data_IF_210512724342
#
_entry.id   IF_210512724342
#
_cell.length_a   1.000
_cell.length_b   1.000
_cell.length_c   1.000
_cell.angle_alpha   90.00
_cell.angle_beta   90.00
_cell.angle_gamma   90.00
#
_symmetry.space_group_name_H-M   'P 1'
#
loop_
_entity.id
_entity.type
_entity.pdbx_description
1 polymer ?
#
# COMPACT_ATOMS: atom_id res chain seq x y z
N UNK A 1 -9.88 11.44 -26.38
CA UNK A 1 -10.36 12.59 -27.44
C UNK A 1 -9.01 13.25 -28.08
N UNK A 2 -7.63 12.87 -27.97
CA UNK A 2 -6.44 12.84 -28.81
C UNK A 2 -5.81 11.56 -29.27
N UNK A 3 -6.15 10.62 -29.03
CA UNK A 3 -5.29 9.38 -28.96
C UNK A 3 -4.34 9.39 -29.62
N UNK A 4 -3.43 9.96 -28.94
CA UNK A 4 -1.95 10.18 -29.20
C UNK A 4 -1.20 9.15 -28.34
N UNK A 5 0.03 8.46 -29.03
CA UNK A 5 0.80 7.86 -27.99
C UNK A 5 2.32 8.55 -28.14
N UNK A 6 3.16 8.97 -27.10
CA UNK A 6 4.27 9.36 -26.99
C UNK A 6 5.15 8.44 -26.72
N UNK A 7 6.38 8.27 -27.44
CA UNK A 7 7.33 7.45 -26.76
C UNK A 7 8.39 8.57 -26.41
N UNK A 8 8.61 8.75 -25.33
CA UNK A 8 9.78 9.33 -24.48
C UNK A 8 11.34 8.55 -24.37
N UNK A 9 12.40 9.29 -24.61
CA UNK A 9 13.77 8.49 -25.06
C UNK A 9 14.11 8.57 -23.40
N UNK A 10 14.69 7.33 -22.86
CA UNK A 10 15.02 7.19 -21.73
C UNK A 10 16.20 8.25 -21.33
N UNK A 11 15.99 8.53 -20.48
CA UNK A 11 16.67 9.83 -19.83
C UNK A 11 17.04 11.58 -20.54
N UNK A 12 15.70 11.46 -21.02
CA UNK A 12 16.10 12.60 -21.48
C UNK A 12 16.12 14.48 -20.78
N UNK A 13 16.16 14.18 -19.50
CA UNK A 13 15.79 15.13 -18.36
C UNK A 13 17.61 15.64 -18.44
N UNK A 14 18.72 15.09 -18.88
CA UNK A 14 19.88 15.47 -18.64
C UNK A 14 20.13 16.40 -19.94
N UNK A 15 19.44 16.46 -21.18
CA UNK A 15 19.36 17.43 -21.96
C UNK A 15 18.71 19.14 -21.54
N UNK A 16 17.35 18.58 -21.24
CA UNK A 16 16.61 19.53 -20.56
C UNK A 16 15.75 19.04 -19.63
N UNK A 17 15.67 20.71 -18.61
CA UNK A 17 15.07 20.68 -17.25
C UNK A 17 13.44 20.92 -17.78
N UNK A 18 12.50 19.75 -16.99
CA UNK A 18 11.49 19.38 -17.48
C UNK A 18 10.94 19.11 -18.53
N UNK A 19 11.55 18.46 -19.53
CA UNK A 19 11.01 18.28 -21.29
C UNK A 19 9.81 17.28 -21.19
N UNK A 20 9.85 16.52 -20.31
CA UNK A 20 7.86 16.20 -20.34
C UNK A 20 7.02 16.94 -20.62
N UNK A 21 7.09 17.99 -19.34
CA UNK A 21 6.32 18.92 -19.36
C UNK A 21 6.26 19.79 -20.21
N UNK A 22 7.42 20.25 -20.92
CA UNK A 22 7.07 21.32 -22.39
C UNK A 22 6.72 20.38 -23.75
N UNK A 23 6.27 19.05 -23.64
CA UNK A 23 5.88 18.26 -24.70
C UNK A 23 4.24 18.36 -24.47
N UNK A 24 4.02 18.15 -23.34
CA UNK A 24 2.08 17.79 -23.04
C UNK A 24 1.43 18.82 -22.65
N UNK A 25 2.41 20.17 -22.24
CA UNK A 25 1.54 21.43 -22.09
C UNK A 25 0.91 22.13 -23.13
N UNK A 26 1.61 22.11 -24.03
CA UNK A 26 1.39 23.01 -25.39
C UNK A 26 0.14 22.05 -25.55
N UNK A 27 0.00 20.87 -26.13
CA UNK A 27 -0.57 20.16 -26.53
C UNK A 27 -1.77 19.86 -25.72
N UNK A 28 -2.12 19.53 -24.68
CA UNK A 28 -3.04 20.08 -23.66
C UNK A 28 -4.31 21.03 -23.65
N UNK A 29 -2.60 22.55 -23.81
CA UNK A 29 -3.73 23.89 -23.84
C UNK A 29 -4.40 23.91 -25.06
N UNK A 30 -3.81 23.36 -26.70
CA UNK A 30 -4.18 23.18 -27.98
C UNK A 30 -6.20 22.50 -27.90
N UNK A 31 -5.37 21.18 -27.02
CA UNK A 31 -6.83 20.51 -27.38
C UNK A 31 -7.77 21.39 -26.42
N UNK A 32 -7.47 22.05 -25.29
CA UNK A 32 -8.44 22.99 -24.27
C UNK A 32 -9.39 23.89 -25.45
N UNK A 33 -8.48 24.20 -26.45
CA UNK A 33 -8.75 25.30 -27.71
C UNK A 33 -9.63 24.86 -28.26
N UNK A 34 -9.63 23.59 -28.76
CA UNK A 34 -10.18 22.95 -29.77
C UNK A 34 -10.96 22.14 -29.26
N UNK A 35 -11.32 21.99 -27.93
CA UNK A 35 -12.49 21.14 -27.51
C UNK A 35 -13.40 22.34 -26.30
N UNK A 36 -14.69 22.31 -26.41
CA UNK A 36 -15.21 22.98 -25.24
C UNK A 36 -15.09 22.72 -24.21
N UNK A 37 -14.61 21.44 -23.53
CA UNK A 37 -14.59 21.42 -21.71
C UNK A 37 -13.39 21.99 -21.22
N UNK A 38 -13.75 23.23 -20.73
CA UNK A 38 -12.84 23.83 -19.80
C UNK A 38 -12.01 23.03 -18.71
N UNK A 39 -12.61 21.67 -18.11
CA UNK A 39 -11.96 20.51 -17.37
C UNK A 39 -10.68 20.18 -17.78
N UNK A 40 -10.00 20.28 -19.26
CA UNK A 40 -9.06 20.07 -20.09
C UNK A 40 -7.83 20.35 -19.70
N UNK A 41 -7.52 21.53 -19.35
CA UNK A 41 -6.24 22.51 -18.93
C UNK A 41 -7.04 23.19 -18.11
N UNK A 42 -6.65 23.24 -16.97
CA UNK A 42 -6.89 24.45 -15.80
C UNK A 42 -5.38 25.40 -15.69
N UNK A 43 -5.30 26.61 -15.91
CA UNK A 43 -4.34 27.35 -16.03
C UNK A 43 -3.48 27.58 -14.61
N UNK A 44 -4.21 27.75 -13.65
CA UNK A 44 -3.61 27.79 -11.91
C UNK A 44 -3.03 26.76 -11.65
N UNK A 45 -3.68 25.35 -12.13
CA UNK A 45 -3.24 23.82 -11.73
C UNK A 45 -2.89 23.13 -12.91
N UNK A 46 -1.71 23.68 -13.42
CA UNK A 46 -1.38 22.56 -15.11
C UNK A 46 -1.22 20.86 -14.57
N UNK A 47 -1.82 20.26 -15.24
CA UNK A 47 -1.79 18.87 -15.33
C UNK A 47 -2.63 18.44 -14.01
N UNK A 48 -3.66 19.40 -13.33
CA UNK A 48 -4.38 19.24 -12.70
C UNK A 48 -5.97 19.35 -13.00
N UNK A 49 -6.94 18.35 -12.79
CA UNK A 49 -8.24 18.59 -12.63
C UNK A 49 -9.41 18.77 -11.29
N UNK A 50 -10.47 19.48 -11.28
CA UNK A 50 -10.86 19.04 -10.30
C UNK A 50 -12.06 18.17 -10.29
N UNK A 51 -11.71 17.61 -9.59
CA UNK A 51 -13.23 16.18 -9.22
C UNK A 51 -13.99 16.55 -8.20
N UNK A 52 -15.54 15.87 -8.29
CA UNK A 52 -16.13 15.60 -7.92
C UNK A 52 -16.50 13.88 -7.14
N UNK A 53 -16.87 14.67 -5.97
CA UNK A 53 -17.28 13.29 -5.41
C UNK A 53 -18.58 12.44 -5.71
N UNK A 54 -18.77 11.74 -6.30
CA UNK A 54 -19.74 10.62 -6.82
C UNK A 54 -20.39 10.15 -5.62
N UNK A 55 -20.45 10.61 -4.35
CA UNK A 55 -21.72 9.88 -3.12
C UNK A 55 -22.16 11.51 -2.94
N UNK A 56 -21.05 11.92 -2.33
CA UNK A 56 -21.91 13.69 -2.10
C UNK A 56 -21.99 15.02 -3.27
N UNK A 57 -21.97 14.91 -4.13
CA UNK A 57 -21.29 15.19 -5.54
C UNK A 57 -20.72 16.96 -5.15
N UNK A 58 -19.90 17.23 -3.74
CA UNK A 58 -19.40 18.12 -3.49
C UNK A 58 -17.74 18.29 -4.32
N UNK A 59 -17.37 19.50 -4.67
CA UNK A 59 -16.03 19.39 -5.26
C UNK A 59 -14.84 19.17 -4.67
N UNK A 60 -13.78 18.39 -4.88
CA UNK A 60 -12.53 18.26 -4.06
C UNK A 60 -12.25 19.50 -3.13
N UNK A 61 -11.43 19.89 -2.40
CA UNK A 61 -10.65 21.21 -2.62
C UNK A 61 -9.41 21.74 -2.64
N UNK A 62 -8.81 20.58 -3.17
CA UNK A 62 -7.74 20.05 -3.36
C UNK A 62 -7.72 19.51 -4.71
N UNK A 63 -6.68 20.01 -6.31
CA UNK A 63 -7.17 19.49 -7.64
C UNK A 63 -6.59 18.46 -7.46
N UNK A 64 -6.89 17.13 -8.35
CA UNK A 64 -6.00 16.23 -8.34
C UNK A 64 -5.59 15.56 -9.43
N UNK A 65 -4.27 14.87 -9.74
CA UNK A 65 -4.00 14.36 -10.55
C UNK A 65 -5.03 13.44 -12.38
N UNK A 66 -5.55 13.50 -12.78
CA UNK A 66 -5.98 12.41 -13.92
C UNK A 66 -5.47 12.07 -14.40
N UNK A 67 -5.04 11.26 -15.28
CA UNK A 67 -4.74 10.29 -15.90
C UNK A 67 -4.52 8.54 -16.45
N UNK A 68 -3.57 8.26 -17.67
CA UNK A 68 -4.07 7.02 -18.01
C UNK A 68 -2.48 5.92 -17.35
N UNK A 69 -2.50 6.29 -16.45
CA UNK A 69 -1.18 5.38 -16.04
C UNK A 69 -1.24 3.69 -16.27
N UNK A 70 -0.35 3.25 -17.03
CA UNK A 70 0.44 1.92 -17.17
C UNK A 70 0.39 0.56 -15.87
N UNK A 71 -0.82 0.30 -15.65
CA UNK A 71 -0.78 -0.13 -14.57
C UNK A 71 -0.58 -2.05 -15.00
N UNK A 72 0.35 -2.55 -14.13
CA UNK A 72 0.61 -4.33 -14.64
C UNK A 72 -0.11 -5.04 -13.74
N UNK A 73 -0.87 -5.72 -14.29
CA UNK A 73 -1.25 -6.90 -13.30
C UNK A 73 -0.30 -8.08 -13.14
N UNK A 74 0.28 -8.34 -12.08
CA UNK A 74 0.92 -9.06 -11.39
C UNK A 74 0.05 -10.49 -11.05
N UNK A 75 0.48 -11.75 -11.50
CA UNK A 75 0.29 -12.52 -11.07
C UNK A 75 -0.29 -12.73 -9.56
N UNK A 76 -1.54 -13.73 -9.37
CA UNK A 76 -2.12 -13.34 -7.76
C UNK A 76 -1.09 -14.37 -7.15
N UNK A 77 -0.29 -14.28 -5.84
CA UNK A 77 0.02 -15.41 -5.21
C UNK A 77 -1.01 -15.69 -4.14
N UNK A 78 -1.70 -14.82 -3.94
CA UNK A 78 -2.95 -15.24 -2.18
C UNK A 78 -3.70 -16.28 -2.84
N UNK A 79 -3.98 -16.47 -4.25
CA UNK A 79 -4.86 -17.84 -4.16
C UNK A 79 -4.07 -19.21 -3.81
N UNK A 80 -2.92 -19.61 -4.09
CA UNK A 80 -1.94 -20.37 -3.93
C UNK A 80 -1.76 -20.55 -2.32
N UNK A 81 -1.90 -19.32 -1.32
CA UNK A 81 -1.54 -19.09 -0.23
C UNK A 81 -2.41 -19.04 0.82
N UNK A 82 -3.73 -19.21 0.57
CA UNK A 82 -4.43 -19.66 1.45
C UNK A 82 -4.67 -20.66 1.40
N UNK A 83 -4.37 -21.79 3.25
CA UNK A 83 -4.37 -22.53 3.39
C UNK A 83 -4.67 -23.06 5.01
N UNK A 84 -5.95 -23.77 4.78
CA UNK A 84 -6.28 -24.34 6.28
C UNK A 84 -6.65 -25.60 6.66
N UNK A 85 -5.57 -26.29 7.59
CA UNK A 85 -5.53 -27.45 8.26
C UNK A 85 -6.59 -27.81 9.66
N UNK A 86 -7.37 -28.78 9.90
CA UNK A 86 -8.37 -29.29 10.40
C UNK A 86 -7.88 -30.36 11.71
N UNK A 87 -7.12 -31.46 10.35
CA UNK A 87 -6.77 -32.71 10.91
C UNK A 87 -5.40 -32.80 9.80
N UNK A 88 -4.49 -33.51 10.20
CA UNK A 88 -3.49 -34.17 8.80
C UNK A 88 -2.52 -34.99 9.72
N UNK A 89 -1.42 -35.22 9.17
CA UNK A 89 -0.54 -36.75 9.02
C UNK A 89 0.85 -35.82 9.98
N UNK A 90 1.45 -36.90 11.05
CA UNK A 90 2.32 -36.79 12.07
C UNK A 90 3.53 -36.98 11.35
N UNK A 91 4.57 -36.31 12.08
CA UNK A 91 5.59 -36.96 11.87
C UNK A 91 6.03 -38.23 12.50
N UNK A 92 6.50 -39.29 12.00
CA UNK A 92 7.34 -40.58 13.30
C UNK A 92 7.21 -40.49 14.36
N UNK A 93 8.45 -39.67 14.33
CA UNK A 93 9.52 -39.32 15.40
C UNK A 93 8.99 -38.06 16.12
N UNK A 94 8.38 -36.98 15.64
CA UNK A 94 8.28 -35.95 16.43
C UNK A 94 6.96 -35.54 16.68
N UNK A 95 6.21 -36.35 16.08
CA UNK A 95 4.80 -36.42 16.90
C UNK A 95 4.39 -35.31 15.98
N UNK A 96 4.86 -34.20 15.21
CA UNK A 96 4.66 -33.05 14.96
C UNK A 96 3.80 -32.85 13.35
N UNK A 97 2.68 -32.00 13.45
CA UNK A 97 2.22 -31.58 12.15
C UNK A 97 3.19 -32.19 10.72
N UNK A 98 3.23 -32.06 9.70
CA UNK A 98 3.98 -32.13 8.79
C UNK A 98 4.16 -30.75 8.15
N UNK A 99 5.36 -31.17 8.08
CA UNK A 99 5.49 -29.46 6.61
C UNK A 99 5.33 -29.79 5.19
N UNK A 100 4.71 -28.68 4.61
CA UNK A 100 4.30 -28.50 3.14
C UNK A 100 2.66 -28.65 2.95
N UNK A 101 2.15 -27.41 2.33
CA UNK A 101 0.78 -27.59 1.97
C UNK A 101 0.10 -28.46 1.61
N UNK A 102 0.80 -28.96 0.41
CA UNK A 102 0.29 -30.49 0.21
C UNK A 102 -0.18 -31.66 0.96
N UNK A 103 0.52 -31.37 2.16
CA UNK A 103 0.38 -32.58 3.38
C UNK A 103 -0.72 -32.05 4.33
N UNK A 104 -1.96 -31.11 4.58
CA UNK A 104 -2.29 -30.32 5.12
C UNK A 104 -1.68 -29.81 6.42
N UNK A 105 -0.73 -28.97 6.07
CA UNK A 105 0.47 -28.87 7.59
C UNK A 105 -0.31 -27.77 8.44
N UNK A 106 0.11 -27.72 9.47
CA UNK A 106 -0.20 -26.79 10.52
C UNK A 106 0.54 -25.63 10.19
N UNK A 107 0.04 -24.18 10.74
CA UNK A 107 1.25 -23.25 11.04
C UNK A 107 2.08 -23.45 12.65
N UNK A 108 2.98 -23.17 11.95
CA UNK A 108 4.54 -23.46 12.92
C UNK A 108 4.12 -22.27 14.34
N UNK A 109 4.09 -22.79 15.19
CA UNK A 109 4.00 -22.00 16.36
C UNK A 109 5.31 -21.69 17.17
N UNK A 110 5.95 -20.38 16.98
CA UNK A 110 7.52 -20.33 17.26
C UNK A 110 7.70 -19.75 18.71
N UNK A 111 8.55 -19.89 19.01
CA UNK A 111 8.76 -19.07 20.51
C UNK A 111 8.25 -18.18 20.97
N UNK A 112 8.93 -16.80 19.89
CA UNK A 112 7.63 -15.86 20.17
C UNK A 112 6.59 -15.59 19.93
N UNK A 113 5.75 -16.17 19.29
CA UNK A 113 4.43 -16.60 19.76
C UNK A 113 3.98 -17.22 21.37
N UNK A 114 4.81 -18.28 21.54
CA UNK A 114 4.19 -19.09 22.76
C UNK A 114 4.55 -17.83 23.82
N UNK A 115 6.08 -16.95 23.86
CA UNK A 115 6.03 -15.96 24.49
C UNK A 115 4.73 -14.71 24.89
N UNK A 116 4.34 -14.43 23.75
CA UNK A 116 3.27 -13.78 23.43
C UNK A 116 2.18 -13.99 24.69
N UNK A 117 1.70 -15.12 24.09
CA UNK A 117 0.39 -16.21 25.07
C UNK A 117 0.86 -15.69 25.86
N UNK A 118 1.90 -16.53 26.72
CA UNK A 118 2.24 -16.27 28.42
C UNK A 118 2.24 -15.17 28.98
N UNK A 119 2.40 -14.05 28.29
CA UNK A 119 2.80 -12.60 28.63
C UNK A 119 1.30 -12.40 28.77
N UNK A 120 0.38 -12.60 28.02
CA UNK A 120 -1.48 -12.29 28.02
C UNK A 120 -2.05 -12.89 28.96
N UNK A 121 -1.16 -14.58 28.92
CA UNK A 121 -1.75 -14.82 30.06
C UNK A 121 -1.67 -14.74 31.67
N UNK A 122 -0.38 -14.16 31.99
CA UNK A 122 -0.03 -13.63 33.51
C UNK A 122 -0.62 -12.33 33.06
N UNK A 123 -0.51 -11.05 32.10
CA UNK A 123 -1.52 -10.42 32.21
C UNK A 123 -2.83 -10.65 32.87
N UNK A 124 -3.63 -11.03 32.34
CA UNK A 124 -5.06 -11.56 32.73
C UNK A 124 -5.33 -11.76 34.06
N UNK A 125 -3.91 -12.95 34.76
CA UNK A 125 -4.03 -13.00 35.67
C UNK A 125 -3.46 -12.31 37.04
N UNK A 126 -2.56 -11.35 36.78
CA UNK A 126 -2.53 -10.47 37.60
C UNK A 126 -3.26 -9.13 37.77
N UNK A 127 -3.63 -8.87 36.21
CA UNK A 127 -4.85 -7.33 36.23
C UNK A 127 -3.74 -6.48 35.47
N UNK A 128 -2.77 -6.68 34.86
CA UNK A 128 -1.75 -5.73 34.74
C UNK A 128 -2.15 -5.25 33.44
N UNK A 129 -1.81 -4.44 33.12
CA UNK A 129 -2.81 -3.58 31.68
C UNK A 129 -1.35 -4.21 30.15
N UNK A 130 -1.82 -4.57 29.21
CA UNK A 130 -1.38 -5.84 28.56
C UNK A 130 -0.48 -4.65 27.73
N UNK A 131 0.45 -5.57 26.83
CA UNK A 131 1.73 -5.41 26.12
C UNK A 131 1.84 -3.89 25.55
N UNK A 132 0.72 -3.77 24.98
CA UNK A 132 0.16 -2.62 23.71
C UNK A 132 0.50 -1.22 24.46
N UNK A 133 0.40 -1.21 25.83
CA UNK A 133 0.00 0.09 26.64
C UNK A 133 1.51 0.67 26.25
N UNK A 134 2.92 -0.04 26.59
CA UNK A 134 4.19 0.16 26.89
C UNK A 134 5.26 1.05 25.32
N UNK A 135 4.35 0.65 24.13
CA UNK A 135 4.88 1.71 23.03
C UNK A 135 4.31 3.11 23.05
N UNK A 136 3.61 3.77 23.81
CA UNK A 136 3.22 5.13 23.54
C UNK A 136 3.42 5.62 25.10
N UNK A 137 4.73 6.48 25.60
CA UNK A 137 4.31 7.87 26.01
C UNK A 137 6.22 7.79 25.86
N UNK A 138 6.77 8.84 25.10
CA UNK A 138 7.90 9.47 25.40
C UNK A 138 7.99 10.09 26.93
N UNK A 139 9.81 9.64 27.52
CA UNK A 139 10.38 10.44 28.60
C UNK A 139 10.62 9.56 29.83
N UNK A 140 11.21 8.39 29.34
CA UNK A 140 11.84 7.84 31.38
C UNK A 140 13.45 8.25 31.52
N UNK A 141 13.47 9.27 32.27
CA UNK A 141 14.90 9.33 32.49
C UNK A 141 15.20 8.51 33.66
N UNK A 142 16.45 7.70 32.87
CA UNK A 142 17.23 6.61 33.39
C UNK A 142 18.01 7.54 35.12
N UNK A 143 17.59 7.31 36.25
CA UNK A 143 18.66 7.53 37.25
C UNK A 143 18.97 6.06 38.28
N UNK A 144 20.40 5.70 37.72
CA UNK A 144 21.16 4.73 37.99
C UNK A 144 21.65 5.21 39.69
N UNK A 145 21.33 4.34 40.33
CA UNK A 145 21.80 5.08 41.64
C UNK A 145 22.36 3.48 42.23
N UNK A 146 23.80 4.01 42.12
CA UNK A 146 24.92 2.63 43.53
C UNK A 146 24.62 3.12 44.52
#
# INVERSE_FOLDING_TARGET
>A
MLDRHYRIATFDERYEQEAPRKLVFPELYEASKQTTNPWIFELEYRGKSRIFDGRMGNAFEQPVIIGKPYILKLIHQVDDKIHSCSSGYYALVTQQPLRGRAKQEGQRVGEMEIRKEKLSSQSIQFGLPGPDMLLGKSNMKLRIEV
#
